data_IF_413817682896
#
_entry.id   IF_413817682896
#
_cell.length_a   1.000
_cell.length_b   1.000
_cell.length_c   1.000
_cell.angle_alpha   90.00
_cell.angle_beta   90.00
_cell.angle_gamma   90.00
#
_symmetry.space_group_name_H-M   'P 1'
#
loop_
_entity.id
_entity.type
_entity.pdbx_description
1 polymer ?
#
# COMPACT_ATOMS: atom_id res chain seq x y z
N UNK A 1 -34.51 -63.05 -6.05
CA UNK A 1 -33.85 -62.13 -5.89
C UNK A 1 -33.31 -61.39 -6.75
N UNK A 2 -33.82 -59.83 -6.30
CA UNK A 2 -33.64 -58.73 -6.60
C UNK A 2 -32.36 -58.01 -6.42
N UNK A 3 -31.22 -57.74 -7.08
CA UNK A 3 -30.23 -56.74 -6.11
C UNK A 3 -30.72 -55.46 -6.95
N UNK A 4 -30.86 -54.61 -5.64
CA UNK A 4 -31.04 -53.56 -6.21
C UNK A 4 -29.83 -52.61 -6.16
N UNK A 5 -28.51 -52.35 -7.07
CA UNK A 5 -27.98 -51.47 -6.83
C UNK A 5 -28.11 -50.18 -7.28
N UNK A 6 -27.84 -49.31 -6.44
CA UNK A 6 -28.07 -47.90 -5.70
C UNK A 6 -26.88 -47.06 -6.10
N UNK A 7 -27.17 -46.77 -6.96
CA UNK A 7 -25.99 -45.95 -7.85
C UNK A 7 -25.89 -44.13 -6.59
N UNK A 8 -25.45 -44.57 -6.03
CA UNK A 8 -24.64 -43.11 -5.27
C UNK A 8 -23.81 -41.75 -6.19
N UNK A 9 -24.86 -41.30 -6.53
CA UNK A 9 -24.00 -39.93 -7.59
C UNK A 9 -23.87 -39.16 -6.52
N UNK A 10 -22.02 -38.99 -6.44
CA UNK A 10 -21.59 -37.97 -5.86
C UNK A 10 -21.71 -36.74 -6.64
N UNK A 11 -22.15 -36.09 -6.70
CA UNK A 11 -22.19 -34.53 -7.07
C UNK A 11 -20.48 -33.43 -6.93
N UNK A 12 -19.60 -33.51 -7.03
CA UNK A 12 -18.49 -32.72 -6.65
C UNK A 12 -18.82 -31.52 -7.16
N UNK A 13 -19.76 -30.59 -6.23
CA UNK A 13 -19.17 -29.57 -6.42
C UNK A 13 -17.50 -28.97 -6.53
N UNK A 14 -16.93 -28.87 -7.64
CA UNK A 14 -15.91 -28.18 -7.75
C UNK A 14 -16.09 -26.93 -7.07
N UNK A 15 -15.93 -25.96 -6.09
CA UNK A 15 -15.71 -25.24 -5.94
C UNK A 15 -14.26 -24.02 -6.71
N UNK A 16 -14.32 -23.49 -7.68
CA UNK A 16 -13.23 -23.04 -8.14
C UNK A 16 -13.36 -21.92 -7.16
N UNK A 17 -12.13 -21.55 -5.93
CA UNK A 17 -11.69 -20.86 -5.06
C UNK A 17 -10.99 -19.87 -6.42
N UNK A 18 -11.44 -18.58 -6.56
CA UNK A 18 -10.70 -18.05 -7.39
C UNK A 18 -9.84 -17.09 -6.60
N UNK A 19 -8.62 -17.43 -6.91
CA UNK A 19 -7.55 -16.58 -6.08
C UNK A 19 -8.02 -15.00 -5.81
N UNK A 20 -7.89 -14.88 -4.48
CA UNK A 20 -7.90 -13.39 -3.94
C UNK A 20 -7.53 -12.13 -5.46
N UNK A 21 -6.21 -12.72 -6.18
CA UNK A 21 -5.62 -12.22 -7.06
C UNK A 21 -6.75 -11.18 -8.14
N UNK A 22 -7.29 -12.35 -8.17
CA UNK A 22 -8.65 -11.80 -9.64
C UNK A 22 -9.68 -10.97 -8.85
N UNK A 23 -9.78 -10.08 -7.86
CA UNK A 23 -10.53 -9.54 -7.10
C UNK A 23 -9.93 -8.08 -7.65
N UNK A 24 -8.26 -7.81 -8.13
CA UNK A 24 -7.98 -6.67 -8.34
C UNK A 24 -7.35 -6.63 -9.69
N UNK A 25 -7.99 -7.55 -10.52
CA UNK A 25 -7.61 -7.77 -11.96
C UNK A 25 -7.75 -6.13 -12.63
N UNK A 26 -8.85 -5.66 -12.61
CA UNK A 26 -9.18 -4.22 -13.02
C UNK A 26 -9.29 -3.14 -12.12
N UNK A 27 -8.32 -2.63 -11.77
CA UNK A 27 -8.20 -1.48 -10.51
C UNK A 27 -8.44 0.15 -11.47
N UNK A 28 -9.20 -0.39 -12.87
CA UNK A 28 -8.84 1.14 -13.37
C UNK A 28 -7.74 1.56 -13.46
N UNK A 29 -7.71 3.12 -14.18
CA UNK A 29 -6.38 3.84 -14.60
C UNK A 29 -6.32 5.14 -13.89
N UNK A 30 -5.40 5.58 -12.66
CA UNK A 30 -5.17 6.81 -12.27
C UNK A 30 -3.89 7.28 -12.26
N UNK A 31 -3.86 8.59 -12.11
CA UNK A 31 -2.51 9.49 -12.54
C UNK A 31 -1.88 9.41 -11.11
N UNK A 32 -0.74 9.05 -10.57
CA UNK A 32 0.37 9.66 -9.34
C UNK A 32 1.57 9.32 -9.70
N UNK A 33 1.74 10.44 -10.51
CA UNK A 33 2.97 10.97 -11.54
C UNK A 33 4.38 10.38 -9.99
N UNK A 34 5.45 9.55 -10.05
CA UNK A 34 6.85 9.54 -9.01
C UNK A 34 8.12 9.57 -10.67
N UNK A 35 8.79 9.59 -9.28
CA UNK A 35 10.27 9.53 -10.19
C UNK A 35 10.71 7.94 -10.30
N UNK A 36 9.83 7.19 -10.50
CA UNK A 36 9.87 5.54 -11.35
C UNK A 36 9.37 5.53 -12.30
N UNK A 37 9.53 4.57 -13.48
CA UNK A 37 9.25 4.23 -14.49
C UNK A 37 9.34 2.77 -14.91
N UNK A 38 8.58 2.62 -15.74
CA UNK A 38 8.63 0.68 -16.75
C UNK A 38 7.33 0.06 -15.24
N UNK A 39 8.31 -0.81 -15.18
CA UNK A 39 7.62 -1.73 -14.67
C UNK A 39 7.48 -1.61 -13.02
N UNK A 40 8.43 -0.57 -11.98
CA UNK A 40 8.64 0.07 -10.92
C UNK A 40 7.17 0.88 -10.74
N UNK A 41 7.04 1.74 -11.84
CA UNK A 41 5.92 2.49 -11.44
C UNK A 41 4.56 1.59 -12.24
N UNK A 42 4.12 0.91 -12.77
CA UNK A 42 2.54 -0.10 -12.82
C UNK A 42 2.44 -0.62 -11.41
N UNK A 43 3.82 -1.59 -10.90
CA UNK A 43 3.64 -1.77 -9.76
C UNK A 43 2.88 -0.76 -8.39
N UNK A 44 3.45 0.28 -8.43
CA UNK A 44 3.14 1.21 -7.92
C UNK A 44 1.98 1.87 -8.32
N UNK A 45 1.78 2.12 -9.32
CA UNK A 45 0.43 2.56 -9.44
C UNK A 45 -0.81 1.29 -9.17
N UNK A 46 -0.39 0.18 -9.48
CA UNK A 46 -0.99 -0.69 -9.37
C UNK A 46 -1.69 -1.42 -7.25
N UNK A 47 -0.65 -1.06 -6.65
CA UNK A 47 -0.55 -0.59 -5.41
C UNK A 47 -1.41 0.45 -4.58
N UNK A 48 -1.31 1.75 -5.60
CA UNK A 48 -2.05 2.65 -4.68
C UNK A 48 -3.21 2.44 -5.23
N UNK A 49 -3.94 1.96 -6.11
CA UNK A 49 -5.40 1.65 -6.95
C UNK A 49 -5.73 1.12 -6.39
N UNK A 50 -5.17 -0.48 -5.56
CA UNK A 50 -5.20 -1.01 -4.68
C UNK A 50 -6.27 -0.83 -3.40
N UNK A 51 -5.22 0.11 -2.66
CA UNK A 51 -5.09 0.86 -1.67
C UNK A 51 -6.41 1.48 -1.46
N UNK A 52 -6.74 2.33 -2.44
CA UNK A 52 -7.82 3.41 -2.84
C UNK A 52 -9.15 2.61 -2.21
N UNK A 53 -8.81 1.38 -3.00
CA UNK A 53 -10.17 0.13 -3.14
C UNK A 53 -9.70 -0.64 -1.98
N UNK A 54 -8.99 -0.29 -0.59
CA UNK A 54 -9.14 -0.80 1.03
C UNK A 54 -8.91 -2.36 0.56
N UNK A 55 -8.06 -2.72 -0.37
CA UNK A 55 -7.17 -3.86 -0.53
C UNK A 55 -5.64 -4.30 0.27
N UNK A 56 -5.41 -3.76 1.08
CA UNK A 56 -4.20 -3.55 2.34
C UNK A 56 -3.33 -4.56 1.71
N UNK A 57 -3.75 -5.36 2.18
CA UNK A 57 -2.83 -6.86 1.63
C UNK A 57 -2.27 -6.92 0.14
N UNK A 58 -3.35 -6.71 -0.71
CA UNK A 58 -2.99 -6.86 -2.15
C UNK A 58 -1.70 -5.86 -2.67
N UNK A 59 -2.37 -4.49 -1.96
CA UNK A 59 -1.64 -3.70 -2.08
C UNK A 59 -0.29 -3.83 -1.91
N UNK A 60 0.48 -3.90 -0.16
CA UNK A 60 1.28 -4.59 -0.24
C UNK A 60 1.82 -5.38 -0.88
N UNK A 61 1.21 -6.81 -1.78
CA UNK A 61 2.00 -7.29 -2.43
C UNK A 61 2.71 -6.27 -3.28
N UNK A 62 2.09 -5.13 -4.03
CA UNK A 62 2.31 -4.87 -5.43
C UNK A 62 3.96 -4.07 -4.54
N UNK A 63 3.59 -3.29 -3.64
CA UNK A 63 4.94 -2.22 -3.07
C UNK A 63 5.89 -2.98 -2.95
N UNK A 64 5.64 -4.37 -2.61
CA UNK A 64 6.93 -4.89 -2.06
C UNK A 64 7.49 -5.33 -3.77
N UNK A 65 6.78 -5.73 -4.81
CA UNK A 65 6.97 -6.12 -6.39
C UNK A 65 7.95 -4.94 -6.91
N UNK A 66 7.42 -3.40 -6.62
CA UNK A 66 8.10 -2.42 -7.31
C UNK A 66 9.28 -2.14 -6.14
N UNK A 67 9.35 -2.45 -5.27
CA UNK A 67 10.76 -2.58 -3.97
C UNK A 67 11.70 -3.87 -4.63
N UNK A 68 11.26 -4.93 -5.00
CA UNK A 68 12.11 -5.62 -5.30
C UNK A 68 12.65 -5.76 -6.60
N UNK A 69 12.30 -4.76 -8.00
CA UNK A 69 12.70 -4.18 -9.01
C UNK A 69 13.51 -2.89 -8.47
N UNK A 70 13.49 -1.94 -7.79
CA UNK A 70 13.98 -0.88 -7.38
C UNK A 70 13.94 -0.56 -5.47
N UNK A 71 14.88 -0.99 -5.05
CA UNK A 71 15.22 -1.22 -3.52
C UNK A 71 14.96 0.34 -3.39
N UNK A 72 15.31 1.21 -3.88
CA UNK A 72 15.36 2.50 -3.43
C UNK A 72 14.56 3.41 -3.86
N UNK A 73 13.38 2.94 -4.68
CA UNK A 73 12.01 3.74 -4.93
C UNK A 73 11.43 3.83 -3.35
N UNK A 74 12.09 4.98 -3.27
CA UNK A 74 10.85 5.05 -1.72
C UNK A 74 9.20 5.12 -1.62
N UNK A 75 9.01 5.59 -2.74
CA UNK A 75 7.24 5.66 -2.80
C UNK A 75 6.64 4.17 -2.51
N UNK A 76 7.19 3.47 -2.89
CA UNK A 76 7.00 1.91 -2.52
C UNK A 76 6.90 1.73 -1.24
N UNK A 77 7.78 2.27 -0.40
CA UNK A 77 7.90 2.61 0.59
C UNK A 77 6.96 3.24 1.84
N UNK A 78 6.86 3.96 1.12
CA UNK A 78 5.52 5.44 1.38
C UNK A 78 4.02 3.99 1.17
N UNK A 79 3.85 4.02 0.45
CA UNK A 79 2.82 2.99 0.35
C UNK A 79 2.48 1.70 0.99
N UNK A 80 3.48 1.06 1.19
CA UNK A 80 3.35 -0.05 1.74
C UNK A 80 3.35 0.72 3.32
N UNK A 81 3.64 1.12 3.65
CA UNK A 81 3.89 1.59 5.25
C UNK A 81 2.34 2.45 5.50
N UNK A 82 1.66 2.58 4.46
CA UNK A 82 0.52 3.55 4.44
C UNK A 82 -0.69 2.57 4.15
N UNK A 83 -0.05 1.24 3.96
CA UNK A 83 -1.31 -0.20 3.95
C UNK A 83 -1.50 -0.32 5.16
N UNK A 84 -0.76 -0.04 6.07
CA UNK A 84 -1.09 -0.46 7.35
C UNK A 84 -2.11 0.39 8.03
N UNK A 85 -2.16 1.65 7.70
CA UNK A 85 -2.77 2.58 8.34
C UNK A 85 -4.57 1.95 7.61
N UNK A 86 -5.33 1.80 8.85
CA UNK A 86 -6.58 0.89 8.89
C UNK A 86 -7.90 2.47 9.20
N UNK A 87 -8.31 2.98 8.50
CA UNK A 87 -8.58 4.51 9.10
C UNK A 87 -10.12 3.77 9.77
N UNK A 88 -10.37 2.48 9.33
CA UNK A 88 -11.64 2.22 10.80
C UNK A 88 -11.41 1.34 11.56
N UNK A 89 -9.88 1.33 11.91
CA UNK A 89 -9.76 0.64 13.30
C UNK A 89 -9.35 1.45 14.20
N UNK A 90 -10.02 1.46 15.67
CA UNK A 90 -9.70 2.59 16.64
C UNK A 90 -8.45 2.38 16.99
N UNK A 91 -7.40 1.53 16.52
CA UNK A 91 -6.36 1.06 17.03
C UNK A 91 -5.12 0.93 16.03
N UNK A 92 -4.09 1.45 15.80
CA UNK A 92 -2.77 1.25 14.46
C UNK A 92 -1.33 1.02 15.42
N UNK A 93 -0.88 0.07 15.25
CA UNK A 93 0.57 -0.58 15.50
C UNK A 93 1.43 -0.32 14.68
N UNK A 94 2.23 0.66 14.72
CA UNK A 94 3.01 1.47 14.62
C UNK A 94 4.06 0.57 14.32
N UNK A 95 4.49 -1.13 14.57
CA UNK A 95 5.40 -1.79 14.24
C UNK A 95 5.86 -2.76 13.11
N UNK A 96 4.98 -2.59 12.38
CA UNK A 96 5.14 -3.52 11.11
C UNK A 96 5.20 -1.87 10.03
N UNK A 97 4.65 -1.06 10.04
CA UNK A 97 5.16 -0.06 9.09
C UNK A 97 6.58 0.38 9.74
N UNK A 98 6.91 0.93 10.90
CA UNK A 98 8.28 1.26 11.03
C UNK A 98 9.34 0.11 10.34
N UNK A 99 9.15 -0.99 10.48
CA UNK A 99 9.73 -1.88 9.79
C UNK A 99 10.11 -1.75 8.92
N UNK A 100 9.07 -1.27 7.93
CA UNK A 100 9.01 -1.15 6.14
C UNK A 100 9.42 0.02 6.14
N UNK A 101 9.95 1.38 6.64
CA UNK A 101 10.36 2.40 6.75
C UNK A 101 11.88 2.01 6.89
N UNK A 102 12.21 1.34 7.78
CA UNK A 102 13.81 0.77 8.63
C UNK A 102 14.33 0.04 6.74
N UNK A 103 13.48 -0.41 6.11
CA UNK A 103 13.77 -1.14 4.99
C UNK A 103 14.78 -0.05 4.01
N UNK A 104 13.85 0.71 3.81
CA UNK A 104 14.09 1.59 2.82
C UNK A 104 15.90 2.55 3.27
N UNK A 105 15.99 2.96 4.84
CA UNK A 105 17.14 3.59 5.26
C UNK A 105 16.93 2.95 6.76
N UNK A 106 17.93 3.49 7.55
CA UNK A 106 17.72 3.31 8.97
C UNK A 106 17.81 4.76 9.72
N UNK A 107 17.49 5.80 9.11
CA UNK A 107 17.45 7.15 9.79
C UNK A 107 16.72 7.71 8.61
N UNK A 108 15.39 9.08 9.15
CA UNK A 108 14.82 9.44 7.94
C UNK A 108 16.11 10.21 7.12
N UNK A 109 16.66 10.73 7.35
CA UNK A 109 17.40 11.77 6.49
C UNK A 109 17.89 10.78 5.68
N UNK A 110 18.45 9.57 5.52
CA UNK A 110 18.73 8.95 4.66
C UNK A 110 17.53 8.41 4.08
N UNK A 111 16.15 8.09 4.52
CA UNK A 111 15.13 7.70 3.39
C UNK A 111 14.59 8.96 2.93
N UNK A 112 14.75 10.00 3.54
CA UNK A 112 14.22 11.07 2.26
C UNK A 112 15.24 11.41 1.12
N UNK A 113 16.89 11.11 1.40
CA UNK A 113 17.33 11.27 0.21
C UNK A 113 17.17 10.44 -0.74
N UNK A 114 16.49 9.05 -0.40
CA UNK A 114 15.95 8.33 -1.38
C UNK A 114 15.06 8.68 -2.39
N UNK A 115 14.34 9.78 -2.04
CA UNK A 115 13.20 10.99 -2.56
C UNK A 115 13.36 11.92 -3.62
N UNK A 116 13.79 11.89 -4.91
CA UNK A 116 13.97 12.76 -5.49
C UNK A 116 13.81 13.98 -5.47
N UNK A 117 12.28 14.00 -5.62
CA UNK A 117 11.69 14.96 -5.31
C UNK A 117 11.16 15.67 -4.21
N UNK A 118 10.26 16.93 -4.24
CA UNK A 118 9.96 17.64 -2.98
C UNK A 118 8.97 17.04 -3.18
N UNK A 119 7.98 16.77 -3.77
CA UNK A 119 6.69 16.10 -3.69
C UNK A 119 6.61 14.76 -2.90
N UNK A 120 7.34 13.53 -3.75
CA UNK A 120 7.71 12.80 -2.79
C UNK A 120 8.06 12.66 -1.51
N UNK A 121 9.35 13.34 -1.13
CA UNK A 121 9.86 14.02 0.34
C UNK A 121 8.51 14.09 1.44
N UNK A 122 7.83 14.98 0.02
CA UNK A 122 6.33 15.40 1.70
C UNK A 122 5.72 14.11 1.82
N UNK A 123 5.32 13.45 0.73
CA UNK A 123 4.58 12.22 0.83
C UNK A 123 5.14 10.77 1.98
N UNK A 124 6.72 10.96 1.91
CA UNK A 124 7.54 9.86 2.54
C UNK A 124 7.61 10.46 3.80
N UNK A 125 8.05 12.11 4.35
CA UNK A 125 7.90 12.83 5.49
C UNK A 125 6.58 12.24 6.02
N UNK A 126 5.48 12.40 5.53
CA UNK A 126 3.90 12.26 6.06
C UNK A 126 3.92 10.95 6.88
N UNK A 127 4.27 9.87 6.33
CA UNK A 127 4.25 8.55 7.05
C UNK A 127 5.13 8.72 7.87
N UNK A 128 6.48 9.32 7.72
CA UNK A 128 7.35 9.16 9.27
C UNK A 128 6.92 9.77 10.09
N UNK A 129 5.73 11.23 9.87
CA UNK A 129 5.14 11.76 11.12
C UNK A 129 3.86 10.85 11.59
N UNK A 130 3.24 9.97 10.77
CA UNK A 130 2.46 8.82 11.02
C UNK A 130 2.62 7.86 11.78
N UNK A 131 4.24 6.55 11.61
CA UNK A 131 4.82 5.69 11.99
C UNK A 131 5.48 6.62 13.36
N UNK A 132 5.99 7.80 13.49
CA UNK A 132 7.05 8.27 14.15
C UNK A 132 6.63 8.20 15.76
N UNK A 133 7.44 8.94 16.68
CA UNK A 133 7.08 8.60 18.36
C UNK A 133 5.77 9.84 18.59
N UNK A 134 5.41 9.34 19.62
CA UNK A 134 4.62 9.82 20.28
C UNK A 134 3.23 9.37 20.16
N UNK A 135 1.94 9.65 21.13
CA UNK A 135 0.86 8.53 20.91
C UNK A 135 -0.01 8.78 19.59
N UNK A 136 -0.59 7.77 19.21
CA UNK A 136 -1.89 7.88 18.26
C UNK A 136 -2.51 9.19 17.59
N UNK A 137 -2.70 9.62 18.79
CA UNK A 137 -3.29 11.48 18.14
C UNK A 137 -2.53 11.96 17.76
N UNK A 138 -1.59 12.45 18.76
CA UNK A 138 -0.17 13.57 17.77
C UNK A 138 0.57 12.75 16.51
N UNK A 139 0.14 11.53 16.39
CA UNK A 139 1.15 11.33 15.05
C UNK A 139 0.18 11.58 13.51
N UNK A 140 -1.45 11.53 14.13
CA UNK A 140 -2.36 11.47 13.27
C UNK A 140 -2.74 12.95 12.73
N UNK A 141 -2.74 13.56 13.92
CA UNK A 141 -2.67 15.24 14.27
C UNK A 141 -1.72 16.12 13.31
N UNK A 142 -0.40 15.08 13.44
CA UNK A 142 0.89 15.45 12.26
C UNK A 142 0.84 15.06 11.04
N UNK A 143 0.58 13.50 10.75
CA UNK A 143 -0.11 13.40 9.56
C UNK A 143 -0.76 14.26 8.80
N UNK A 144 -2.22 14.41 9.51
CA UNK A 144 -3.14 15.62 8.73
C UNK A 144 -2.37 16.32 8.82
N UNK A 145 -1.48 17.55 9.46
CA UNK A 145 -0.96 18.72 9.18
C UNK A 145 0.30 18.76 7.90
N UNK A 146 0.43 17.74 8.01
CA UNK A 146 1.42 17.27 6.75
C UNK A 146 0.89 17.32 5.38
N UNK A 147 0.20 16.40 5.59
CA UNK A 147 -1.54 16.66 4.21
C UNK A 147 -1.70 17.85 3.79
N UNK A 148 -2.34 18.46 5.16
CA UNK A 148 -2.75 19.89 4.68
C UNK A 148 -1.93 20.58 4.08
N UNK A 149 -0.56 20.91 4.29
CA UNK A 149 0.68 21.60 4.10
C UNK A 149 0.80 21.38 1.80
N UNK A 150 1.17 19.85 2.08
CA UNK A 150 1.11 19.32 0.65
C UNK A 150 0.02 20.09 0.19
N UNK A 151 -1.23 20.05 0.43
CA UNK A 151 -2.57 20.28 -0.32
C UNK A 151 -2.04 21.75 -0.82
N UNK A 152 -1.65 22.77 0.05
CA UNK A 152 -1.18 23.83 0.20
C UNK A 152 -0.60 24.16 -0.95
N UNK A 153 0.52 23.75 -1.39
CA UNK A 153 2.01 23.35 -2.18
C UNK A 153 1.49 22.58 -3.42
N UNK A 154 0.27 21.77 -3.53
CA UNK A 154 0.02 20.94 -4.88
C UNK A 154 -1.20 20.90 -5.14
N UNK A 155 -2.23 21.89 -5.19
CA UNK A 155 -3.25 22.11 -4.84
C UNK A 155 -4.06 21.60 -6.05
N UNK A 156 -3.41 21.44 -7.71
CA UNK A 156 -4.32 20.27 -8.43
C UNK A 156 -3.61 18.26 -8.24
N UNK A 157 -3.08 18.27 -7.09
CA UNK A 157 -2.68 17.00 -7.11
C UNK A 157 -3.95 16.21 -6.39
N UNK A 158 -4.29 15.54 -7.00
CA UNK A 158 -5.58 14.75 -6.60
C UNK A 158 -5.11 13.48 -5.26
N UNK A 159 -3.58 13.11 -5.44
CA UNK A 159 -3.41 12.18 -4.16
C UNK A 159 -2.80 13.06 -3.03
N UNK A 160 -2.79 14.38 -2.87
CA UNK A 160 -2.45 15.09 -1.83
C UNK A 160 -3.24 14.99 -0.88
#
# INVERSE_FOLDING_TARGET
MNHLRTLLLIVTVLVTARPAQAQFENVGSFEFPTSASGEVQLHFLRGAAILHSFGWKQAIEQFHAAQEIDPNFAMAYWGESLAYNHPLNSQMDPTEPRKVLRRLGPNSAERLAKAPTEREKGFLSAVEILWGEGDQVARRTGYMNAMSRMYEEYPNDTEV
#
